data_IF_783214237274
#
_entry.id   IF_783214237274
#
_cell.length_a   1.000
_cell.length_b   1.000
_cell.length_c   1.000
_cell.angle_alpha   90.00
_cell.angle_beta   90.00
_cell.angle_gamma   90.00
#
_symmetry.space_group_name_H-M   'P 1'
#
loop_
_entity.id
_entity.type
_entity.pdbx_description
1 polymer ?
#
# COMPACT_ATOMS: atom_id res chain seq x y z
N UNK A 1 37.91 2.79 17.77
CA UNK A 1 37.53 3.78 17.07
C UNK A 1 35.99 2.93 16.59
N UNK A 2 34.92 3.22 17.86
CA UNK A 2 33.96 2.56 17.05
C UNK A 2 33.06 3.59 16.38
N UNK A 3 32.76 2.35 15.17
CA UNK A 3 32.01 2.82 14.19
C UNK A 3 31.03 3.31 14.72
N UNK A 4 30.18 4.04 15.16
CA UNK A 4 28.61 4.61 15.06
C UNK A 4 28.44 4.63 13.83
N UNK A 5 27.06 2.83 13.49
CA UNK A 5 26.30 3.11 12.71
C UNK A 5 25.16 3.54 12.99
N UNK A 6 25.07 4.86 12.11
CA UNK A 6 23.31 5.27 12.62
C UNK A 6 22.91 4.42 11.44
N UNK A 7 21.92 4.22 12.56
CA UNK A 7 21.09 3.13 11.76
C UNK A 7 19.70 4.12 11.33
N UNK A 8 19.82 4.05 9.95
CA UNK A 8 18.97 4.75 9.17
C UNK A 8 17.36 4.30 9.28
N UNK A 9 16.54 4.98 9.25
CA UNK A 9 14.94 4.70 9.53
C UNK A 9 14.51 4.22 7.91
N UNK A 10 14.03 3.20 8.06
CA UNK A 10 13.33 2.68 7.08
C UNK A 10 12.81 3.18 6.32
N UNK A 11 11.42 4.51 6.68
CA UNK A 11 11.01 5.05 5.55
C UNK A 11 12.62 6.18 4.80
N UNK A 12 13.53 6.74 5.64
CA UNK A 12 14.73 7.43 4.87
C UNK A 12 15.26 6.84 4.03
N UNK A 13 15.12 5.29 3.66
CA UNK A 13 16.19 4.39 2.70
C UNK A 13 14.82 4.32 1.70
N UNK A 14 13.42 4.31 1.83
CA UNK A 14 13.01 4.16 1.19
C UNK A 14 12.99 5.29 -0.12
N UNK A 15 12.98 6.55 0.97
CA UNK A 15 13.04 7.90 -0.31
C UNK A 15 14.28 8.20 -0.43
N UNK A 16 15.40 7.34 -0.39
CA UNK A 16 16.50 7.46 -1.33
C UNK A 16 16.40 6.26 -2.24
N UNK A 17 15.57 5.14 -2.04
CA UNK A 17 16.06 4.03 -2.92
C UNK A 17 14.69 4.15 -3.88
N UNK A 18 13.53 5.01 -3.51
CA UNK A 18 12.40 5.05 -4.63
C UNK A 18 12.49 6.71 -5.59
N UNK A 19 12.81 6.30 -6.82
CA UNK A 19 12.76 7.31 -7.64
C UNK A 19 11.27 8.07 -7.37
N UNK A 20 11.56 9.43 -7.59
CA UNK A 20 10.61 10.56 -7.41
C UNK A 20 9.14 10.27 -8.12
N UNK A 21 9.49 9.64 -9.98
CA UNK A 21 8.51 9.75 -10.57
C UNK A 21 7.59 8.76 -10.22
N UNK A 22 7.61 7.83 -9.46
CA UNK A 22 7.35 6.51 -8.51
C UNK A 22 6.61 6.88 -7.09
N UNK A 23 6.70 8.09 -6.54
CA UNK A 23 6.30 8.61 -5.40
C UNK A 23 5.02 9.69 -5.86
N UNK A 24 4.10 9.16 -4.61
CA UNK A 24 2.71 9.69 -4.82
C UNK A 24 2.54 10.99 -4.05
N UNK A 25 2.90 12.28 -4.16
CA UNK A 25 2.57 13.59 -3.48
C UNK A 25 1.87 13.64 -2.23
N UNK A 26 2.27 13.53 -0.92
CA UNK A 26 1.60 14.16 0.45
C UNK A 26 1.27 15.35 0.27
N UNK A 27 0.04 15.69 0.87
CA UNK A 27 -0.64 17.40 0.54
C UNK A 27 -0.52 17.41 2.05
N UNK A 28 -0.85 18.40 2.57
CA UNK A 28 -1.68 19.06 4.14
C UNK A 28 -2.75 19.60 3.68
N UNK A 29 -4.59 19.49 4.05
CA UNK A 29 -5.30 20.09 4.08
C UNK A 29 -5.42 20.79 5.05
N UNK A 30 -6.43 21.66 4.55
CA UNK A 30 -7.17 23.09 5.41
C UNK A 30 -7.05 23.06 6.76
N UNK A 31 -7.08 21.81 7.46
CA UNK A 31 -6.79 21.50 8.90
C UNK A 31 -6.04 21.16 9.20
N UNK A 32 -4.27 21.07 8.83
CA UNK A 32 -3.16 21.17 8.82
C UNK A 32 -3.13 19.26 9.06
N UNK A 33 -4.17 18.05 8.58
CA UNK A 33 -3.78 16.89 8.32
C UNK A 33 -3.12 16.55 6.98
N UNK A 34 -2.01 15.30 7.16
CA UNK A 34 -1.24 14.99 5.74
C UNK A 34 -2.44 14.20 5.38
N UNK A 35 -2.28 13.93 3.64
CA UNK A 35 -3.29 13.58 3.42
C UNK A 35 -2.38 12.78 2.01
N UNK A 36 -3.25 11.79 0.91
CA UNK A 36 -2.76 11.73 -0.05
C UNK A 36 -3.95 11.45 -1.03
N UNK A 37 -4.26 11.80 -1.93
CA UNK A 37 -5.50 11.31 -3.51
C UNK A 37 -4.39 10.88 -4.21
N UNK A 38 -5.30 9.30 -4.12
CA UNK A 38 -5.01 8.21 -5.19
C UNK A 38 -5.76 8.39 -6.23
N UNK A 39 -5.42 8.17 -7.29
CA UNK A 39 -5.81 8.01 -8.74
C UNK A 39 -6.02 6.69 -9.07
N UNK A 40 -7.19 6.21 -9.90
CA UNK A 40 -7.06 5.10 -10.44
C UNK A 40 -6.29 5.41 -11.94
N UNK A 41 -5.45 4.75 -12.40
CA UNK A 41 -4.49 4.74 -13.53
C UNK A 41 -5.33 4.58 -14.45
N UNK A 42 -6.58 3.81 -14.91
CA UNK A 42 -6.88 3.45 -15.77
C UNK A 42 -8.42 4.38 -16.39
N UNK A 43 -8.65 5.02 -14.92
CA UNK A 43 -9.78 6.24 -15.04
C UNK A 43 -9.28 7.68 -14.23
N UNK A 44 -8.97 8.51 -14.35
CA UNK A 44 -7.95 9.48 -13.45
C UNK A 44 -9.13 10.38 -12.89
N UNK A 45 -10.67 10.10 -13.89
CA UNK A 45 -11.52 10.76 -12.81
C UNK A 45 -11.76 10.20 -11.54
N UNK A 46 -11.75 9.28 -11.46
CA UNK A 46 -11.47 8.21 -9.94
C UNK A 46 -10.49 8.37 -9.24
N UNK A 47 -11.26 8.85 -7.84
CA UNK A 47 -9.73 9.69 -7.01
C UNK A 47 -10.85 9.29 -5.81
N UNK A 48 -9.84 8.80 -4.88
CA UNK A 48 -9.70 8.57 -3.44
C UNK A 48 -8.45 9.51 -2.47
N UNK A 49 -9.75 10.17 -1.36
CA UNK A 49 -8.43 10.82 -0.66
C UNK A 49 -8.16 10.00 0.74
N UNK A 50 -7.11 9.74 1.33
CA UNK A 50 -7.00 9.21 2.94
C UNK A 50 -6.13 10.23 3.32
N UNK A 51 -7.14 10.93 4.04
CA UNK A 51 -6.45 11.39 5.03
C UNK A 51 -5.68 10.69 6.71
N UNK A 52 -5.26 11.88 7.50
CA UNK A 52 -4.78 11.55 8.93
C UNK A 52 -3.12 10.34 8.44
N UNK A 53 -2.39 10.29 7.70
CA UNK A 53 -1.29 10.16 7.03
C UNK A 53 -0.04 10.42 8.34
N UNK A 54 0.47 9.64 8.91
CA UNK A 54 1.41 9.98 10.20
C UNK A 54 3.00 10.34 9.20
N UNK A 55 3.67 11.13 10.46
CA UNK A 55 4.21 11.98 9.55
C UNK A 55 6.07 10.80 8.95
N UNK A 56 5.62 9.81 9.60
CA UNK A 56 6.91 9.05 8.66
C UNK A 56 6.07 7.70 7.70
N UNK A 57 6.02 8.25 6.56
CA UNK A 57 5.56 7.60 5.78
C UNK A 57 6.23 8.03 4.12
N UNK A 58 5.77 7.13 3.17
CA UNK A 58 5.94 7.11 1.81
C UNK A 58 4.91 6.53 0.94
N UNK A 59 4.21 7.14 0.33
CA UNK A 59 3.27 6.30 -0.84
C UNK A 59 4.12 6.41 -2.15
N UNK A 60 3.98 4.97 -2.43
CA UNK A 60 4.71 4.40 -4.13
C UNK A 60 3.54 4.30 -4.93
N UNK A 61 3.59 4.19 -6.13
CA UNK A 61 2.74 4.20 -7.35
C UNK A 61 3.32 2.59 -7.68
N UNK A 62 3.15 1.29 -7.25
CA UNK A 62 3.68 0.26 -7.15
C UNK A 62 3.55 -0.41 -8.91
N UNK A 63 2.81 -0.09 -9.40
CA UNK A 63 2.25 -0.19 -10.54
C UNK A 63 3.48 0.09 -11.85
N UNK A 64 4.06 1.55 -11.41
CA UNK A 64 4.66 2.23 -12.11
C UNK A 64 6.25 1.02 -12.18
N UNK A 65 6.34 -0.22 -11.76
CA UNK A 65 7.55 -0.78 -11.71
C UNK A 65 7.13 -2.05 -12.92
N UNK A 66 8.37 -1.94 -13.89
CA UNK A 66 7.85 -2.14 -15.11
C UNK A 66 7.69 -3.54 -14.84
N UNK A 67 6.50 -4.45 -15.36
CA UNK A 67 6.22 -6.03 -15.43
C UNK A 67 7.72 -6.75 -15.58
N UNK A 68 7.49 -7.74 -14.90
CA UNK A 68 8.62 -8.80 -15.22
C UNK A 68 8.45 -9.74 -16.68
N UNK A 69 7.40 -9.13 -17.68
CA UNK A 69 7.00 -10.29 -18.41
C UNK A 69 8.18 -10.83 -18.97
N UNK A 70 9.02 -10.27 -19.21
CA UNK A 70 10.69 -10.58 -20.27
C UNK A 70 10.79 -11.55 -19.48
N UNK A 71 10.57 -11.89 -18.49
CA UNK A 71 11.31 -12.99 -17.38
C UNK A 71 10.20 -14.17 -16.92
N UNK A 72 9.60 -13.45 -16.77
CA UNK A 72 8.18 -14.46 -16.24
C UNK A 72 6.67 -14.85 -17.09
N UNK A 73 6.39 -16.13 -16.72
CA UNK A 73 5.25 -16.47 -17.96
C UNK A 73 4.01 -15.47 -17.81
N UNK A 74 4.07 -15.11 -16.49
CA UNK A 74 2.74 -14.48 -15.67
C UNK A 74 1.48 -15.26 -15.52
N UNK A 75 1.43 -16.94 -15.94
CA UNK A 75 0.02 -17.31 -15.87
C UNK A 75 -0.59 -17.56 -14.18
N UNK A 76 0.51 -17.22 -13.35
CA UNK A 76 -0.49 -17.17 -11.96
C UNK A 76 -0.42 -15.74 -11.10
N UNK A 77 -0.25 -14.42 -12.37
CA UNK A 77 -0.40 -13.28 -11.69
C UNK A 77 0.90 -12.71 -11.07
N UNK A 78 2.08 -13.90 -11.33
CA UNK A 78 3.54 -13.12 -10.58
C UNK A 78 3.95 -11.57 -11.33
N UNK A 79 3.45 -11.40 -12.46
CA UNK A 79 3.53 -10.34 -13.65
C UNK A 79 2.55 -8.97 -12.85
N UNK A 80 1.41 -9.14 -12.41
CA UNK A 80 0.62 -8.31 -11.67
C UNK A 80 1.26 -7.70 -10.57
N UNK A 81 1.14 -6.11 -10.27
CA UNK A 81 1.08 -5.36 -9.10
C UNK A 81 -0.23 -4.85 -8.96
N UNK A 82 -0.24 -4.27 -7.60
CA UNK A 82 -1.30 -3.50 -7.27
C UNK A 82 -0.96 -1.61 -7.51
N UNK A 83 -1.82 -1.45 -7.55
CA UNK A 83 -2.12 0.21 -7.93
C UNK A 83 -0.82 1.03 -7.00
N UNK A 84 -1.37 0.45 -6.03
CA UNK A 84 -0.61 1.85 -4.58
C UNK A 84 -0.04 0.89 -3.67
N UNK A 85 1.53 1.34 -2.90
CA UNK A 85 1.60 0.85 -1.84
C UNK A 85 1.96 1.89 -0.88
N UNK A 86 1.61 1.70 0.56
CA UNK A 86 1.46 2.81 2.02
C UNK A 86 2.53 2.50 2.69
N UNK A 87 3.77 2.77 3.10
CA UNK A 87 4.54 2.42 4.09
C UNK A 87 4.70 3.45 5.26
N UNK A 88 4.29 3.25 6.34
CA UNK A 88 4.34 4.02 7.42
C UNK A 88 4.61 3.53 8.50
N UNK A 89 5.00 4.51 9.22
CA UNK A 89 5.36 3.83 10.45
C UNK A 89 4.80 5.35 11.75
N UNK A 90 4.07 4.46 12.85
CA UNK A 90 2.94 5.97 13.39
C UNK A 90 3.58 5.77 14.87
N UNK A 91 4.90 5.77 15.00
CA UNK A 91 5.54 5.27 16.74
C UNK A 91 5.02 4.23 17.64
N UNK A 92 3.62 3.92 17.03
CA UNK A 92 2.86 2.70 17.66
C UNK A 92 2.93 1.50 16.84
N UNK A 93 2.81 1.58 15.71
CA UNK A 93 2.98 0.37 14.51
C UNK A 93 3.05 0.67 13.12
N UNK A 94 4.19 -0.01 12.97
CA UNK A 94 4.77 -0.46 11.41
C UNK A 94 3.61 -0.79 10.52
N UNK A 95 3.14 -0.16 9.32
CA UNK A 95 2.24 -0.70 8.46
C UNK A 95 2.84 -0.42 7.09
N UNK A 96 2.30 -2.18 6.27
CA UNK A 96 2.57 -1.29 4.69
C UNK A 96 0.90 -2.02 4.51
N UNK A 97 0.59 -0.93 3.61
CA UNK A 97 -0.70 -0.90 2.89
C UNK A 97 -0.74 -1.02 1.53
N UNK A 98 -1.05 -2.24 0.89
CA UNK A 98 -1.46 -2.88 -0.46
C UNK A 98 -2.43 -2.17 -1.28
N UNK A 99 -2.61 -1.29 -1.76
CA UNK A 99 -4.08 -0.92 -2.09
C UNK A 99 -4.51 -0.96 -4.10
N UNK A 100 -5.48 -1.66 -4.33
CA UNK A 100 -5.82 -1.64 -5.77
C UNK A 100 -6.90 -0.86 -5.79
N UNK A 101 -7.02 0.15 -7.06
CA UNK A 101 -8.21 1.07 -6.66
C UNK A 101 -9.15 -0.02 -8.39
N UNK A 102 -10.15 0.47 -8.50
CA UNK A 102 -10.94 -0.26 -9.71
C UNK A 102 -12.41 0.85 -9.22
N UNK A 103 -12.69 1.23 -10.58
CA UNK A 103 -13.67 1.97 -11.02
C UNK A 103 -14.98 1.73 -11.63
N UNK A 104 -14.63 0.42 -12.19
CA UNK A 104 -15.46 -0.85 -12.24
C UNK A 104 -15.34 -2.05 -11.41
N UNK A 105 -16.07 -3.27 -11.54
CA UNK A 105 -16.19 -4.58 -10.75
C UNK A 105 -14.82 -5.18 -11.41
N UNK A 106 -13.87 -5.49 -11.04
CA UNK A 106 -12.86 -6.34 -10.97
C UNK A 106 -13.04 -7.74 -10.80
N UNK A 107 -12.83 -8.67 -11.45
CA UNK A 107 -12.50 -9.83 -10.53
C UNK A 107 -11.77 -9.80 -9.28
N UNK A 108 -12.13 -11.13 -8.41
CA UNK A 108 -12.11 -10.69 -6.68
C UNK A 108 -9.99 -11.85 -7.10
N UNK A 109 -9.97 -13.17 -7.96
CA UNK A 109 -8.77 -13.47 -8.27
C UNK A 109 -7.95 -12.54 -8.73
N UNK A 110 -7.80 -11.39 -9.78
CA UNK A 110 -7.40 -10.65 -10.35
C UNK A 110 -7.09 -9.56 -9.47
N UNK A 111 -7.72 -9.18 -8.19
CA UNK A 111 -7.11 -8.29 -7.37
C UNK A 111 -6.20 -8.76 -6.30
N UNK A 112 -6.82 -10.19 -5.82
CA UNK A 112 -5.82 -10.96 -5.45
C UNK A 112 -4.25 -11.07 -5.58
N UNK A 113 -4.25 -11.19 -7.16
CA UNK A 113 -3.19 -11.16 -7.67
C UNK A 113 -2.76 -10.22 -8.04
N UNK A 114 -2.62 -8.85 -8.31
CA UNK A 114 -2.35 -7.24 -7.92
C UNK A 114 -1.40 -7.02 -6.60
N UNK A 115 -2.52 -7.80 -5.68
CA UNK A 115 -2.27 -7.12 -4.17
C UNK A 115 -0.90 -7.94 -3.91
N UNK A 116 -0.75 -9.07 -4.20
CA UNK A 116 0.25 -10.49 -3.79
C UNK A 116 1.12 -9.88 -4.74
N UNK A 117 1.27 -9.61 -6.07
CA UNK A 117 2.33 -8.71 -6.70
C UNK A 117 2.93 -7.63 -6.05
N UNK A 118 1.85 -6.76 -5.35
CA UNK A 118 2.36 -5.42 -4.49
C UNK A 118 3.31 -5.80 -3.51
N UNK A 119 3.14 -6.84 -2.60
CA UNK A 119 3.54 -7.49 -1.51
C UNK A 119 5.08 -8.22 -2.61
N UNK A 120 5.12 -8.85 -3.18
CA UNK A 120 6.68 -8.98 -4.33
C UNK A 120 7.41 -8.05 -3.86
N UNK A 121 6.52 -6.95 -4.53
CA UNK A 121 7.79 -5.40 -5.26
C UNK A 121 8.04 -5.18 -3.59
N UNK A 122 6.97 -5.05 -2.63
CA UNK A 122 7.56 -4.70 -1.48
C UNK A 122 8.87 -6.07 -0.97
N UNK A 123 8.83 -7.21 -0.92
CA UNK A 123 9.65 -8.26 -0.53
C UNK A 123 10.99 -7.85 -1.87
N UNK A 124 11.02 -7.38 -2.81
CA UNK A 124 11.84 -6.93 -3.48
C UNK A 124 12.46 -5.91 -2.78
N UNK A 125 11.87 -4.56 -2.74
CA UNK A 125 12.67 -3.47 -1.60
C UNK A 125 13.43 -3.97 -0.29
N UNK A 126 12.85 -4.74 0.10
CA UNK A 126 13.77 -5.31 1.28
C UNK A 126 14.42 -5.87 0.92
N UNK A 127 14.90 -7.13 0.16
CA UNK A 127 15.84 -7.38 -0.47
C UNK A 127 17.21 -6.26 -0.71
N UNK A 128 16.71 -5.03 -1.71
CA UNK A 128 17.72 -4.47 -2.08
C UNK A 128 18.38 -3.65 -0.86
N UNK A 129 17.18 -3.24 0.27
CA UNK A 129 17.97 -2.76 1.33
C UNK A 129 19.09 -3.49 2.39
N UNK A 130 18.36 -4.98 2.29
CA UNK A 130 18.93 -5.63 3.30
C UNK A 130 20.78 -5.75 2.23
N UNK A 131 20.64 -5.90 1.19
CA UNK A 131 22.04 -6.23 0.81
C UNK A 131 22.65 -5.05 -0.30
N UNK A 132 21.70 -4.09 0.06
CA UNK A 132 22.92 -2.63 -0.76
C UNK A 132 22.87 -1.83 0.06
N UNK A 133 22.37 -1.75 1.55
CA UNK A 133 22.39 -0.28 1.87
C UNK A 133 23.19 -0.94 3.13
N UNK A 134 23.40 -2.82 3.67
CA UNK A 134 23.44 -3.07 4.07
C UNK A 134 22.67 -3.60 5.64
N UNK A 135 21.19 -2.82 5.37
CA UNK A 135 20.30 -2.99 6.37
C UNK A 135 19.49 -4.06 6.79
N UNK A 136 20.01 -4.86 7.81
CA UNK A 136 19.55 -6.05 7.60
C UNK A 136 17.90 -6.11 8.38
N UNK A 137 17.41 -5.81 9.03
CA UNK A 137 15.93 -5.52 9.81
C UNK A 137 15.05 -5.00 8.82
N UNK A 138 16.13 -4.56 7.45
CA UNK A 138 15.02 -3.26 6.91
C UNK A 138 13.35 -3.81 6.09
N UNK A 139 12.01 -2.95 6.89
CA UNK A 139 11.06 -3.45 6.48
C UNK A 139 11.03 -5.26 6.99
N UNK A 140 11.58 -5.66 8.39
CA UNK A 140 10.95 -6.92 8.08
C UNK A 140 9.73 -6.94 9.61
N UNK A 141 9.77 -5.73 10.56
CA UNK A 141 8.61 -5.73 12.03
C UNK A 141 7.76 -4.92 10.90
N UNK A 142 7.23 -4.99 9.64
CA UNK A 142 5.65 -4.08 9.21
C UNK A 142 4.83 -5.38 8.85
N UNK A 143 3.62 -4.83 9.71
CA UNK A 143 2.46 -5.28 9.77
C UNK A 143 1.63 -5.22 8.18
N UNK A 144 1.29 -6.21 7.58
CA UNK A 144 0.85 -5.88 6.06
C UNK A 144 -1.28 -5.58 6.58
N UNK A 145 -1.55 -4.80 5.44
CA UNK A 145 -2.61 -4.66 5.20
C UNK A 145 -2.71 -4.65 3.63
N UNK A 146 -4.72 -5.67 3.11
CA UNK A 146 -4.49 -5.38 2.06
C UNK A 146 -5.64 -4.85 1.85
N UNK A 147 -5.83 -3.99 1.04
CA UNK A 147 -7.07 -3.44 0.37
C UNK A 147 -8.15 -2.91 -1.19
N UNK A 148 -9.10 -3.05 -1.11
CA UNK A 148 -9.22 -3.24 -2.68
C UNK A 148 -10.67 -1.82 -2.64
N UNK A 149 -10.22 -0.69 -3.18
CA UNK A 149 -11.17 0.28 -3.39
C UNK A 149 -11.64 0.14 -4.40
N UNK A 150 -13.21 0.24 -4.32
CA UNK A 150 -14.18 0.24 -5.78
C UNK A 150 -15.26 0.50 -6.31
N UNK A 151 -16.16 0.79 -6.98
CA UNK A 151 -17.64 0.81 -7.10
C UNK A 151 -18.08 -0.84 -6.78
N UNK A 152 -18.04 -1.57 -6.16
CA UNK A 152 -18.67 -2.92 -5.88
C UNK A 152 -20.43 -2.49 -5.98
N UNK A 153 -21.17 -2.76 -7.05
CA UNK A 153 -22.68 -2.85 -6.54
C UNK A 153 -22.88 -3.80 -5.59
N UNK A 154 -23.97 -2.83 -4.46
CA UNK A 154 -24.58 -3.24 -3.46
C UNK A 154 -24.88 -4.72 -3.73
N UNK A 155 -24.22 -5.96 -3.49
CA UNK A 155 -25.03 -6.93 -2.29
C UNK A 155 -25.44 -6.68 -1.23
N UNK A 156 -26.41 -5.80 -0.99
CA UNK A 156 -27.04 -5.28 0.81
C UNK A 156 -26.38 -6.87 1.57
N UNK A 157 -25.14 -6.42 2.43
CA UNK A 157 -24.81 -6.78 3.58
C UNK A 157 -25.55 -6.18 4.95
N UNK A 158 -26.11 -6.67 5.45
CA UNK A 158 -26.77 -6.59 6.85
C UNK A 158 -25.98 -5.29 7.31
N UNK A 159 -26.73 -4.54 7.90
CA UNK A 159 -26.58 -3.44 8.65
C UNK A 159 -26.24 -3.41 9.92
N UNK A 160 -25.59 -4.23 9.95
CA UNK A 160 -25.32 -5.23 11.84
C UNK A 160 -23.76 -5.15 11.36
N UNK A 161 -22.66 -4.40 12.24
CA UNK A 161 -21.56 -4.42 12.05
C UNK A 161 -21.51 -5.51 12.65
N UNK A 162 -20.64 -6.87 12.15
CA UNK A 162 -19.75 -8.05 12.72
C UNK A 162 -18.61 -7.67 13.48
N UNK A 163 -18.89 -7.49 14.51
CA UNK A 163 -18.09 -7.18 15.40
C UNK A 163 -16.47 -8.03 15.46
N UNK A 164 -16.26 -9.04 14.44
CA UNK A 164 -15.51 -9.80 14.13
C UNK A 164 -14.71 -8.76 12.79
N UNK A 165 -14.22 -7.44 13.07
CA UNK A 165 -13.42 -6.99 12.11
C UNK A 165 -12.40 -8.28 11.45
N UNK A 166 -12.75 -9.14 10.26
CA UNK A 166 -11.86 -9.82 10.05
C UNK A 166 -10.37 -9.21 10.16
N UNK A 167 -9.24 -9.72 10.11
CA UNK A 167 -8.18 -8.79 9.79
C UNK A 167 -7.75 -9.40 8.58
N UNK A 168 -7.25 -7.89 7.85
CA UNK A 168 -6.61 -8.27 6.50
C UNK A 168 -5.59 -7.86 6.16
N UNK A 169 -5.14 -9.08 6.63
CA UNK A 169 -3.60 -9.15 6.53
C UNK A 169 -2.92 -10.11 5.52
N UNK A 170 -3.88 -10.39 4.41
CA UNK A 170 -3.63 -11.53 3.47
C UNK A 170 -4.24 -10.62 2.26
N UNK A 171 -3.69 -11.02 1.23
CA UNK A 171 -4.57 -10.56 -0.43
C UNK A 171 -6.02 -11.00 0.07
N UNK A 172 -5.77 -12.53 -0.31
CA UNK A 172 -7.37 -13.31 -0.21
C UNK A 172 -8.11 -12.89 0.97
N UNK A 173 -8.03 -11.95 2.01
CA UNK A 173 -8.63 -11.24 3.41
C UNK A 173 -8.36 -9.88 2.71
N UNK A 174 -8.47 -9.11 1.79
CA UNK A 174 -8.32 -7.73 2.01
C UNK A 174 -9.89 -7.17 2.48
N UNK A 175 -9.85 -6.24 3.01
CA UNK A 175 -10.77 -4.96 2.70
C UNK A 175 -10.84 -4.32 1.65
N UNK A 176 -12.75 -4.69 1.55
CA UNK A 176 -13.31 -4.09 0.11
C UNK A 176 -14.04 -2.82 0.73
N UNK A 177 -13.67 -1.67 -0.26
CA UNK A 177 -14.26 -0.41 0.49
C UNK A 177 -15.11 0.30 -0.61
N UNK A 178 -16.21 0.43 -0.56
CA UNK A 178 -17.24 0.99 -1.86
C UNK A 178 -17.52 2.19 -1.60
N UNK A 179 -17.22 3.33 -2.61
CA UNK A 179 -17.18 4.20 -3.18
C UNK A 179 -16.69 5.30 -1.79
N UNK A 180 -15.88 5.11 -1.10
CA UNK A 180 -15.21 6.39 -0.65
C UNK A 180 -14.82 7.94 -1.43
N UNK A 181 -15.19 8.87 -1.16
CA UNK A 181 -13.95 10.24 -1.74
C UNK A 181 -13.84 10.42 -0.20
N UNK A 182 -13.86 9.51 0.87
CA UNK A 182 -12.62 9.97 1.69
C UNK A 182 -12.18 9.36 2.68
N UNK A 183 -11.14 8.38 2.90
CA UNK A 183 -10.65 7.92 4.08
C UNK A 183 -10.03 8.42 4.52
N UNK A 184 -9.36 7.56 6.50
CA UNK A 184 -9.14 7.90 7.80
C UNK A 184 -7.67 6.67 7.33
N UNK A 185 -6.69 7.04 7.10
CA UNK A 185 -5.32 6.22 6.98
C UNK A 185 -5.76 4.99 8.56
N UNK A 186 -5.95 5.36 9.75
CA UNK A 186 -5.87 4.43 10.53
C UNK A 186 -6.79 3.30 10.60
N UNK A 187 -7.79 4.08 10.19
CA UNK A 187 -9.19 2.58 9.40
C UNK A 187 -8.83 1.72 8.40
N UNK A 188 -7.98 1.69 7.54
CA UNK A 188 -7.50 0.82 6.95
C UNK A 188 -5.84 0.68 7.48
N UNK A 189 -5.34 1.00 8.29
CA UNK A 189 -3.76 0.36 9.10
C UNK A 189 -4.21 -0.58 10.22
N UNK A 190 -5.79 -0.53 10.28
CA UNK A 190 -5.91 -1.81 11.56
C UNK A 190 -5.49 -1.23 12.84
N UNK A 191 -5.12 0.22 13.21
CA UNK A 191 -5.46 0.59 14.46
C UNK A 191 -6.51 1.04 14.43
N UNK A 192 -6.86 0.62 16.34
CA UNK A 192 -8.27 1.05 16.75
C UNK A 192 -7.29 1.95 17.96
#
# INVERSE_FOLDING_TARGET
MGHRITTMSDIKLLHELIKETAKQPINVNDYGKRQVILTEPQCPKVSVTISGLPDSVIVIKADTFTSPDSVFIGSHGECKRADFVIIADTGNKKVILCIELKATKGSEKEIIQQLSGAQCFVSYCQKIGQNFWGQSSFLEDYTYRFVSIGHISITKHKTRIDRRKETHDRPDRMMKVSSPHRLEFNHLAGAN
#
